data_IF_245529236200
#
_entry.id   IF_245529236200
#
_cell.length_a   1.000
_cell.length_b   1.000
_cell.length_c   1.000
_cell.angle_alpha   90.00
_cell.angle_beta   90.00
_cell.angle_gamma   90.00
#
_symmetry.space_group_name_H-M   'P 1'
#
loop_
_entity.id
_entity.type
_entity.pdbx_description
1 polymer ?
#
# COMPACT_ATOMS: atom_id res chain seq x y z
N UNK A 1 -9.21 -0.27 -6.01
CA UNK A 1 -9.48 -1.61 -5.56
C UNK A 1 -11.11 -1.31 -4.67
N UNK A 2 -11.69 -1.54 -4.90
CA UNK A 2 -13.65 -2.13 -4.48
C UNK A 2 -13.28 -3.00 -2.99
N UNK A 3 -13.50 -1.91 -1.57
CA UNK A 3 -12.88 -2.78 -0.53
C UNK A 3 -14.93 -3.14 0.49
N UNK A 4 -15.25 -3.99 0.31
CA UNK A 4 -16.59 -4.22 0.85
C UNK A 4 -16.31 -4.65 2.49
N UNK A 5 -17.02 -4.04 3.29
CA UNK A 5 -17.05 -4.58 4.25
C UNK A 5 -18.24 -5.64 5.02
N UNK A 6 -17.84 -6.60 4.99
CA UNK A 6 -18.75 -7.90 4.95
C UNK A 6 -19.16 -8.09 6.47
N UNK A 7 -20.42 -8.11 7.19
CA UNK A 7 -21.20 -8.49 8.08
C UNK A 7 -21.68 -9.79 8.19
N UNK A 8 -21.55 -11.02 9.21
CA UNK A 8 -22.14 -11.76 8.92
C UNK A 8 -22.33 -12.62 10.28
N UNK A 9 -22.94 -13.46 10.67
CA UNK A 9 -23.19 -14.21 11.55
C UNK A 9 -22.07 -14.98 12.65
N UNK A 10 -21.66 -15.26 14.05
CA UNK A 10 -20.77 -16.02 14.10
C UNK A 10 -20.48 -17.60 13.37
N UNK A 11 -21.34 -18.17 12.88
CA UNK A 11 -21.74 -19.24 12.27
C UNK A 11 -21.15 -19.64 11.08
N UNK A 12 -21.05 -18.07 10.39
CA UNK A 12 -20.97 -18.18 9.37
C UNK A 12 -19.21 -17.59 9.34
N UNK A 13 -18.89 -17.24 10.01
CA UNK A 13 -17.18 -16.47 10.37
C UNK A 13 -16.47 -17.87 11.16
N UNK A 14 -17.14 -18.93 11.66
CA UNK A 14 -16.15 -19.82 12.40
C UNK A 14 -16.19 -20.92 11.10
N UNK A 15 -17.34 -21.28 9.97
CA UNK A 15 -16.88 -21.82 8.97
C UNK A 15 -15.76 -21.24 7.90
N UNK A 16 -15.66 -20.56 7.74
CA UNK A 16 -14.75 -19.20 6.97
C UNK A 16 -13.38 -19.65 7.82
N UNK A 17 -13.38 -19.51 8.70
CA UNK A 17 -12.33 -19.38 9.52
C UNK A 17 -11.73 -21.28 9.52
N UNK A 18 -12.19 -21.89 9.76
CA UNK A 18 -12.23 -23.53 9.47
C UNK A 18 -11.51 -23.69 8.08
N UNK A 19 -12.34 -23.15 7.10
CA UNK A 19 -11.76 -23.17 5.39
C UNK A 19 -10.45 -22.52 5.58
N UNK A 20 -10.07 -21.22 6.01
CA UNK A 20 -9.09 -20.36 5.85
C UNK A 20 -8.44 -21.65 6.40
N UNK A 21 -8.09 -22.07 7.51
CA UNK A 21 -7.35 -23.47 8.42
C UNK A 21 -6.76 -24.46 7.59
N UNK A 22 -8.34 -25.04 6.53
CA UNK A 22 -8.09 -26.40 5.93
C UNK A 22 -7.52 -26.11 4.57
N UNK A 23 -7.60 -24.91 4.00
CA UNK A 23 -6.94 -25.01 2.44
C UNK A 23 -5.72 -23.44 2.96
N UNK A 24 -4.50 -23.54 1.22
CA UNK A 24 -4.08 -22.49 1.62
C UNK A 24 -4.21 -20.73 1.16
N UNK A 25 -5.54 -20.63 1.64
CA UNK A 25 -6.58 -19.27 0.86
C UNK A 25 -6.49 -18.63 2.24
N UNK A 26 -6.37 -17.34 1.97
CA UNK A 26 -6.54 -16.69 3.00
C UNK A 26 -8.30 -15.57 2.99
N UNK A 27 -8.79 -15.76 4.15
CA UNK A 27 -10.24 -15.14 4.46
C UNK A 27 -10.44 -14.68 3.30
N UNK A 28 -9.69 -13.55 2.48
CA UNK A 28 -10.15 -12.57 1.68
C UNK A 28 -10.54 -13.43 0.51
N UNK A 29 -9.80 -14.60 -0.08
CA UNK A 29 -9.70 -15.18 -1.10
C UNK A 29 -10.78 -16.27 -0.70
N UNK A 30 -11.19 -16.48 0.19
CA UNK A 30 -12.23 -17.51 0.64
C UNK A 30 -13.15 -17.03 0.17
N UNK A 31 -13.72 -15.71 0.87
CA UNK A 31 -15.24 -14.79 0.74
C UNK A 31 -15.04 -14.64 -0.49
N UNK A 32 -14.09 -14.10 -1.71
CA UNK A 32 -14.26 -13.72 -2.87
C UNK A 32 -14.40 -14.58 -3.84
N UNK A 33 -14.05 -16.04 -3.47
CA UNK A 33 -14.10 -17.08 -4.44
C UNK A 33 -16.00 -17.97 -4.06
N UNK A 34 -16.40 -16.99 -3.04
CA UNK A 34 -17.74 -17.60 -2.41
C UNK A 34 -18.61 -16.45 -3.58
N UNK A 35 -18.03 -15.65 -3.75
CA UNK A 35 -18.84 -14.25 -4.17
C UNK A 35 -18.67 -14.67 -5.87
N UNK A 36 -18.04 -14.65 -6.15
CA UNK A 36 -17.11 -15.03 -7.47
C UNK A 36 -18.16 -16.67 -8.36
N UNK A 37 -18.19 -17.42 -7.44
CA UNK A 37 -19.34 -18.84 -8.12
C UNK A 37 -20.47 -18.34 -7.17
N UNK A 38 -21.15 -17.91 -6.73
CA UNK A 38 -22.35 -17.58 -6.41
C UNK A 38 -23.17 -16.65 -7.77
N UNK A 39 -22.72 -16.03 -8.68
CA UNK A 39 -23.04 -15.46 -9.76
C UNK A 39 -23.66 -16.33 -10.59
N UNK A 40 -23.04 -17.55 -10.76
CA UNK A 40 -23.29 -18.84 -11.66
C UNK A 40 -24.50 -20.29 -11.26
N UNK A 41 -24.45 -19.68 -9.75
CA UNK A 41 -25.15 -20.88 -9.00
C UNK A 41 -26.37 -20.32 -8.86
N UNK A 42 -27.88 -21.67 -9.02
CA UNK A 42 -28.98 -21.25 -9.22
C UNK A 42 -29.32 -21.23 -7.80
N UNK A 43 -28.93 -21.65 -6.73
CA UNK A 43 -29.26 -21.02 -5.36
C UNK A 43 -28.99 -20.16 -4.93
N UNK A 44 -27.66 -19.10 -5.28
CA UNK A 44 -28.20 -17.89 -5.18
C UNK A 44 -29.09 -17.62 -5.57
N UNK A 45 -29.18 -17.46 -7.39
CA UNK A 45 -30.17 -17.04 -7.97
C UNK A 45 -31.46 -16.82 -7.35
N UNK A 46 -31.55 -18.51 -6.50
CA UNK A 46 -33.45 -18.65 -6.12
C UNK A 46 -33.18 -18.33 -4.22
N UNK A 47 -31.80 -17.84 -4.05
CA UNK A 47 -31.84 -16.93 -2.45
C UNK A 47 -32.56 -15.62 -3.00
N UNK A 48 -31.82 -15.14 -4.23
CA UNK A 48 -32.15 -13.75 -4.91
C UNK A 48 -33.73 -13.30 -5.60
N UNK A 49 -34.25 -14.39 -5.57
CA UNK A 49 -36.02 -14.37 -6.55
C UNK A 49 -36.63 -13.77 -5.89
N UNK A 50 -37.13 -13.54 -4.29
CA UNK A 50 -37.78 -12.85 -3.72
C UNK A 50 -37.83 -11.48 -3.66
N UNK A 51 -36.42 -10.95 -3.80
CA UNK A 51 -35.50 -9.88 -3.70
C UNK A 51 -35.91 -8.71 -5.19
N UNK A 52 -36.20 -9.34 -6.39
CA UNK A 52 -36.07 -8.88 -7.76
C UNK A 52 -37.23 -7.81 -7.85
N UNK A 53 -36.75 -6.88 -8.38
CA UNK A 53 -37.60 -5.82 -8.85
C UNK A 53 -38.49 -6.20 -10.10
N UNK A 54 -39.84 -5.98 -9.63
CA UNK A 54 -40.81 -5.91 -11.30
C UNK A 54 -40.43 -5.60 -12.31
N UNK A 55 -40.34 -6.48 -13.41
CA UNK A 55 -39.35 -6.18 -14.39
C UNK A 55 -38.54 -5.99 -14.88
N UNK A 56 -37.34 -6.65 -13.92
CA UNK A 56 -35.99 -7.03 -14.31
C UNK A 56 -35.41 -8.22 -14.03
N UNK A 57 -34.62 -8.73 -15.15
CA UNK A 57 -34.26 -10.24 -14.99
C UNK A 57 -33.02 -10.38 -13.90
N UNK A 58 -32.31 -11.25 -13.44
CA UNK A 58 -30.86 -11.34 -13.10
C UNK A 58 -29.97 -11.09 -14.20
N UNK A 59 -29.01 -10.18 -13.86
CA UNK A 59 -27.58 -10.09 -14.52
C UNK A 59 -26.72 -11.26 -14.52
N UNK A 60 -26.91 -11.30 -15.82
CA UNK A 60 -25.36 -12.49 -16.46
C UNK A 60 -23.70 -12.15 -15.94
N UNK A 61 -23.55 -12.66 -15.19
CA UNK A 61 -21.60 -13.08 -14.89
C UNK A 61 -21.14 -12.00 -16.07
N UNK A 62 -20.31 -11.19 -16.17
CA UNK A 62 -19.42 -11.22 -17.19
C UNK A 62 -18.53 -12.03 -17.52
N UNK A 63 -18.23 -12.72 -16.67
CA UNK A 63 -16.65 -13.77 -16.17
C UNK A 63 -17.42 -14.93 -16.34
N UNK A 64 -16.25 -16.04 -17.18
CA UNK A 64 -16.39 -17.45 -17.09
C UNK A 64 -16.01 -17.93 -15.24
N UNK A 65 -16.78 -18.99 -15.09
CA UNK A 65 -16.76 -20.13 -13.69
C UNK A 65 -15.26 -20.53 -13.52
N UNK A 66 -13.95 -20.52 -14.94
CA UNK A 66 -13.08 -20.85 -14.80
C UNK A 66 -12.42 -19.61 -15.04
N UNK A 67 -12.47 -18.67 -14.78
CA UNK A 67 -11.86 -17.62 -14.64
C UNK A 67 -10.97 -16.79 -13.50
N UNK A 68 -10.49 -18.13 -12.57
CA UNK A 68 -10.31 -18.46 -11.15
C UNK A 68 -8.97 -17.24 -10.56
N UNK A 69 -8.41 -16.05 -11.98
CA UNK A 69 -7.63 -15.04 -11.66
C UNK A 69 -8.43 -13.82 -10.81
N UNK A 70 -9.45 -13.56 -11.39
CA UNK A 70 -10.50 -13.06 -10.54
C UNK A 70 -10.63 -12.83 -8.91
N UNK A 71 -10.63 -14.00 -8.81
CA UNK A 71 -11.25 -14.02 -7.21
C UNK A 71 -10.17 -14.23 -6.56
N UNK A 72 -8.77 -15.29 -7.25
CA UNK A 72 -7.59 -15.69 -6.59
C UNK A 72 -6.62 -14.24 -5.96
N UNK A 73 -6.56 -13.76 -7.21
CA UNK A 73 -5.43 -12.50 -7.06
C UNK A 73 -5.89 -11.08 -6.99
N UNK A 74 -5.72 -10.40 -5.98
CA UNK A 74 -6.01 -8.59 -5.65
C UNK A 74 -5.30 -8.30 -6.65
N UNK A 75 -5.56 -7.85 -7.39
CA UNK A 75 -5.35 -6.41 -8.13
C UNK A 75 -4.84 -5.11 -7.27
N UNK A 76 -3.59 -5.51 -7.02
CA UNK A 76 -2.92 -4.85 -6.25
C UNK A 76 -1.54 -4.48 -7.03
N UNK A 77 -1.14 -3.67 -7.74
CA UNK A 77 -0.28 -3.52 -9.35
C UNK A 77 -0.32 -2.26 -9.12
N UNK A 78 -0.29 -1.17 -7.97
CA UNK A 78 -0.23 -0.05 -7.80
C UNK A 78 1.96 0.28 -7.73
N UNK A 79 2.71 -0.17 -8.69
CA UNK A 79 4.23 0.03 -8.42
C UNK A 79 4.12 1.15 -8.67
N UNK A 80 4.13 2.01 -7.39
CA UNK A 80 4.81 2.97 -7.55
C UNK A 80 6.02 3.06 -7.73
N UNK A 81 6.14 3.36 -8.68
CA UNK A 81 7.65 4.01 -8.93
C UNK A 81 7.89 4.95 -8.30
N UNK A 82 9.02 5.05 -6.75
CA UNK A 82 9.47 5.68 -6.41
C UNK A 82 9.78 7.25 -7.04
N UNK A 83 9.13 8.03 -7.02
CA UNK A 83 10.12 9.14 -7.94
C UNK A 83 11.17 9.47 -7.59
N UNK A 84 12.00 9.13 -8.55
CA UNK A 84 13.96 9.29 -8.66
C UNK A 84 13.70 10.54 -7.73
N UNK A 85 14.91 10.55 -6.72
CA UNK A 85 15.10 11.63 -5.74
C UNK A 85 15.86 12.44 -7.28
N UNK A 86 15.58 13.90 -7.47
CA UNK A 86 16.39 14.45 -8.65
C UNK A 86 17.71 14.45 -8.19
N UNK A 87 18.79 14.32 -9.25
CA UNK A 87 20.45 14.17 -9.15
C UNK A 87 20.33 15.42 -7.80
N UNK A 88 21.12 15.41 -7.01
CA UNK A 88 21.98 16.04 -6.35
C UNK A 88 22.65 17.09 -6.85
N UNK A 89 21.80 18.20 -6.85
CA UNK A 89 22.43 19.39 -7.60
C UNK A 89 24.35 19.28 -6.86
N UNK A 90 25.04 19.06 -7.28
CA UNK A 90 26.63 19.59 -6.20
C UNK A 90 26.81 20.93 -6.32
N UNK A 91 26.66 21.10 -5.44
CA UNK A 91 27.01 22.46 -4.61
C UNK A 91 28.49 22.62 -4.33
N UNK A 92 28.95 23.17 -5.33
CA UNK A 92 30.42 23.48 -5.13
C UNK A 92 30.56 23.77 -3.86
N UNK A 93 31.06 23.28 -2.81
CA UNK A 93 31.71 24.31 -1.25
C UNK A 93 32.65 24.65 -1.84
N UNK A 94 32.61 25.93 -1.59
CA UNK A 94 34.11 27.04 -1.72
C UNK A 94 34.22 26.45 0.06
N UNK A 95 35.75 25.77 0.07
CA UNK A 95 36.38 25.74 0.84
C UNK A 95 37.40 26.53 0.95
N UNK A 96 36.44 27.61 2.88
CA UNK A 96 37.22 28.17 3.10
C UNK A 96 38.66 27.43 4.00
N UNK A 97 39.34 27.63 3.46
CA UNK A 97 41.05 27.25 4.14
C UNK A 97 41.02 27.44 5.05
N UNK A 98 40.68 26.70 6.16
CA UNK A 98 41.01 26.52 7.64
C UNK A 98 42.26 26.03 7.79
N UNK A 99 43.69 26.78 7.96
CA UNK A 99 44.50 26.16 8.23
C UNK A 99 45.03 25.27 9.52
N UNK A 100 45.47 24.09 10.17
CA UNK A 100 45.70 23.97 10.85
C UNK A 100 46.39 24.24 12.36
N UNK A 101 45.61 24.49 13.82
CA UNK A 101 46.43 25.50 14.75
C UNK A 101 47.66 24.37 15.28
N UNK A 102 48.92 24.80 15.12
CA UNK A 102 49.57 24.07 15.73
C UNK A 102 49.58 24.88 17.03
N UNK A 103 50.27 24.27 18.38
CA UNK A 103 50.21 24.92 19.16
C UNK A 103 51.84 24.62 19.70
N UNK A 104 52.23 26.00 20.08
CA UNK A 104 53.40 26.56 20.56
C UNK A 104 53.44 27.32 21.66
N UNK A 105 54.36 27.15 22.70
CA UNK A 105 54.10 27.57 24.49
C UNK A 105 55.32 28.79 24.36
N UNK A 106 54.32 29.49 25.61
CA UNK A 106 55.04 30.73 26.30
C UNK A 106 55.29 32.29 25.19
N UNK A 107 54.92 33.19 26.19
CA UNK A 107 55.74 34.14 25.90
C UNK A 107 54.86 35.19 25.56
N UNK A 108 54.64 35.98 26.51
CA UNK A 108 54.34 37.42 26.65
C UNK A 108 54.24 38.48 25.36
N UNK A 109 53.58 39.21 25.87
CA UNK A 109 53.48 41.14 25.48
C UNK A 109 52.55 41.82 24.10
N UNK A 110 52.21 41.89 25.15
CA UNK A 110 51.02 43.42 24.80
C UNK A 110 51.45 44.38 23.24
N UNK A 111 50.48 44.83 23.04
CA UNK A 111 50.51 46.62 23.14
C UNK A 111 49.30 47.09 21.99
N UNK A 112 48.60 47.77 22.15
CA UNK A 112 47.54 48.43 21.48
C UNK A 112 48.36 49.32 19.69
N UNK A 113 47.65 49.95 19.14
CA UNK A 113 45.80 50.44 19.13
C UNK A 113 44.92 50.59 18.09
N UNK A 114 44.01 51.11 17.68
CA UNK A 114 43.34 51.40 16.63
C UNK A 114 43.63 51.82 16.15
N UNK A 115 43.90 52.63 14.42
CA UNK A 115 42.88 53.02 13.17
C UNK A 115 44.08 54.07 12.71
N UNK A 116 44.01 54.64 11.53
CA UNK A 116 44.16 55.21 10.22
C UNK A 116 45.08 55.40 9.82
N UNK A 117 45.29 55.56 8.37
CA UNK A 117 46.23 56.38 7.57
C UNK A 117 46.37 57.61 7.12
N UNK A 118 47.38 58.58 8.05
CA UNK A 118 48.03 59.31 7.00
C UNK A 118 49.61 59.66 7.73
#
# INVERSE_FOLDING_TARGET
>A
MYRPTVRYDDLYKDYVTNLETATHLNRTQVIRAALFIAGHTQEFKNLMDPYLKRGHSFPDPLWEADENGLWYHDKAEVVQEKPQAPPKKVVQQNYQQTSPRVYSPGGNASINFNGRQL
#
